data_IF_185025193009
#
_entry.id   IF_185025193009
#
_cell.length_a   1.000
_cell.length_b   1.000
_cell.length_c   1.000
_cell.angle_alpha   90.00
_cell.angle_beta   90.00
_cell.angle_gamma   90.00
#
_symmetry.space_group_name_H-M   'P 1'
#
loop_
_entity.id
_entity.type
_entity.pdbx_description
1 polymer ?
#
# COMPACT_ATOMS: atom_id res chain seq x y z
N UNK A 1 23.51 -2.19 14.16
CA UNK A 1 24.17 -1.09 13.15
C UNK A 1 23.08 -1.40 11.63
N UNK A 2 21.50 -0.59 11.91
CA UNK A 2 20.94 -0.65 10.85
C UNK A 2 21.51 0.17 9.47
N UNK A 3 21.67 -1.03 8.68
CA UNK A 3 22.42 -0.70 7.45
C UNK A 3 20.91 0.27 6.80
N UNK A 4 21.26 1.83 6.67
CA UNK A 4 20.13 2.72 5.69
C UNK A 4 19.58 2.06 4.78
N UNK A 5 19.15 1.06 3.87
CA UNK A 5 18.97 0.49 2.85
C UNK A 5 18.57 2.50 1.72
N UNK A 6 19.53 2.55 1.20
CA UNK A 6 19.59 3.75 0.00
C UNK A 6 18.16 3.45 -1.13
N UNK A 7 17.03 2.69 -0.93
CA UNK A 7 16.52 2.79 -2.10
C UNK A 7 16.28 3.91 -2.66
N UNK A 8 16.05 3.06 -4.44
CA UNK A 8 16.36 4.55 -5.57
C UNK A 8 14.72 5.33 -5.40
N UNK A 9 15.15 6.55 -5.31
CA UNK A 9 13.79 7.24 -5.13
C UNK A 9 13.80 8.23 -6.34
N UNK A 10 12.78 8.46 -6.72
CA UNK A 10 12.04 9.57 -8.20
C UNK A 10 11.18 10.46 -7.07
N UNK A 11 11.25 11.61 -7.36
CA UNK A 11 10.39 12.98 -6.93
C UNK A 11 9.30 12.68 -8.23
N UNK A 12 8.33 12.73 -7.77
CA UNK A 12 6.75 12.89 -9.05
C UNK A 12 6.51 14.27 -8.64
N UNK A 13 6.89 14.57 -10.44
CA UNK A 13 6.05 15.80 -11.11
C UNK A 13 5.03 16.09 -11.68
N UNK A 14 4.18 16.77 -11.07
CA UNK A 14 3.12 17.25 -11.66
C UNK A 14 2.90 17.23 -12.81
N UNK A 15 2.06 16.15 -13.61
CA UNK A 15 2.19 16.01 -15.39
C UNK A 15 0.86 16.63 -16.04
N UNK A 16 -0.28 17.44 -15.33
CA UNK A 16 -1.27 17.62 -15.61
C UNK A 16 -2.43 18.76 -14.94
N UNK A 17 -2.04 19.97 -15.99
CA UNK A 17 -2.72 21.01 -15.19
C UNK A 17 -4.42 20.82 -14.68
N UNK A 18 -5.16 19.52 -14.92
CA UNK A 18 -6.09 19.26 -14.74
C UNK A 18 -6.38 17.52 -14.95
N UNK A 19 -7.46 17.09 -14.19
CA UNK A 19 -7.75 15.97 -14.35
C UNK A 19 -7.66 15.27 -15.69
N UNK A 20 -6.79 14.36 -16.14
CA UNK A 20 -6.38 13.65 -17.70
C UNK A 20 -6.79 12.54 -17.66
N UNK A 21 -7.87 11.44 -16.85
CA UNK A 21 -8.62 10.61 -16.85
C UNK A 21 -10.18 10.31 -16.56
N UNK A 22 -10.44 9.78 -17.75
CA UNK A 22 -12.22 9.87 -17.97
C UNK A 22 -12.33 8.72 -16.62
N UNK A 23 -14.09 9.01 -16.83
CA UNK A 23 -14.62 7.93 -15.98
C UNK A 23 -14.36 6.46 -16.44
N UNK A 24 -14.38 6.20 -17.73
CA UNK A 24 -14.16 4.97 -17.98
C UNK A 24 -12.73 4.17 -17.94
N UNK A 25 -11.80 4.99 -16.86
CA UNK A 25 -10.58 4.91 -16.79
C UNK A 25 -10.74 3.66 -15.42
N UNK A 26 -11.93 4.11 -14.69
CA UNK A 26 -11.98 3.28 -13.64
C UNK A 26 -12.98 2.77 -13.33
N UNK A 27 -13.56 2.65 -14.23
CA UNK A 27 -14.92 1.06 -14.71
C UNK A 27 -13.57 -0.49 -14.63
N UNK A 28 -14.74 -1.55 -14.41
CA UNK A 28 -14.40 -2.71 -14.10
C UNK A 28 -14.87 -3.46 -14.67
N UNK A 29 -14.15 -5.07 -15.05
CA UNK A 29 -14.90 -5.94 -15.84
C UNK A 29 -15.51 -6.39 -14.61
N UNK A 30 -15.70 -6.54 -13.78
CA UNK A 30 -17.33 -6.55 -12.24
C UNK A 30 -16.85 -5.55 -11.60
N UNK A 31 -18.02 -5.06 -12.23
CA UNK A 31 -18.97 -4.06 -11.71
C UNK A 31 -19.81 -4.46 -10.21
N UNK A 32 -20.25 -5.64 -9.92
CA UNK A 32 -20.83 -5.83 -8.53
C UNK A 32 -20.00 -5.34 -7.49
N UNK A 33 -21.20 -4.90 -6.48
CA UNK A 33 -20.65 -4.40 -4.92
C UNK A 33 -19.02 -5.32 -4.73
N UNK A 34 -18.58 -5.00 -3.88
CA UNK A 34 -17.15 -5.35 -3.56
C UNK A 34 -16.91 -6.53 -2.39
N UNK A 35 -18.33 -5.80 -1.24
CA UNK A 35 -19.06 -6.81 -0.30
C UNK A 35 -19.31 -8.24 -0.79
N UNK A 36 -19.74 -8.45 -1.90
CA UNK A 36 -20.50 -9.72 -2.39
C UNK A 36 -18.59 -10.35 -2.94
N UNK A 37 -17.68 -10.03 -3.54
CA UNK A 37 -16.70 -9.92 -3.69
C UNK A 37 -15.36 -10.64 -2.81
N UNK A 38 -15.56 -9.88 -1.99
CA UNK A 38 -15.00 -10.13 -0.33
C UNK A 38 -15.95 -10.95 0.65
N UNK A 39 -17.16 -11.55 0.09
CA UNK A 39 -17.52 -12.18 0.92
C UNK A 39 -17.21 -13.32 2.01
N UNK A 40 -15.99 -14.14 1.41
CA UNK A 40 -15.50 -15.10 1.66
C UNK A 40 -13.81 -14.50 2.35
N UNK A 41 -13.73 -14.47 3.58
CA UNK A 41 -12.34 -14.14 3.94
C UNK A 41 -10.80 -15.22 3.19
N UNK A 42 -9.76 -13.90 2.92
CA UNK A 42 -8.49 -14.56 2.05
C UNK A 42 -7.77 -14.57 3.28
N UNK A 43 -7.37 -15.99 3.97
CA UNK A 43 -5.58 -15.86 4.79
C UNK A 43 -4.56 -16.08 4.05
N UNK A 44 -4.30 -15.33 3.17
CA UNK A 44 -3.16 -14.99 1.82
C UNK A 44 -2.27 -14.12 1.86
N UNK A 45 -1.06 -14.33 1.94
CA UNK A 45 -0.65 -12.89 0.94
C UNK A 45 -0.51 -12.69 -0.04
N UNK A 46 -0.57 -11.35 -0.70
CA UNK A 46 -0.93 -11.05 -2.43
C UNK A 46 0.89 -10.32 -2.88
N UNK A 47 1.64 -10.40 -1.92
CA UNK A 47 3.11 -10.56 -2.89
C UNK A 47 4.01 -11.66 -2.27
N UNK A 48 4.89 -11.87 -2.70
CA UNK A 48 5.20 -12.84 -2.29
C UNK A 48 6.68 -12.28 -1.01
N UNK A 49 7.17 -13.32 -0.46
CA UNK A 49 7.90 -13.24 0.55
C UNK A 49 9.08 -12.18 0.93
N UNK A 50 9.89 -11.89 -0.58
CA UNK A 50 11.36 -11.33 -0.79
C UNK A 50 10.42 -9.78 -0.69
N UNK A 51 9.06 -9.68 -1.48
CA UNK A 51 8.37 -8.05 -1.55
C UNK A 51 7.83 -7.78 -0.36
N UNK A 52 7.38 -8.74 0.54
CA UNK A 52 7.54 -8.78 1.69
C UNK A 52 8.50 -8.15 2.71
N UNK A 53 9.54 -8.89 2.58
CA UNK A 53 11.11 -8.34 3.80
C UNK A 53 11.52 -7.09 3.29
N UNK A 54 11.49 -6.69 1.77
CA UNK A 54 11.17 -5.39 1.11
C UNK A 54 10.38 -4.37 2.19
N UNK A 55 9.38 -4.11 2.28
CA UNK A 55 8.27 -3.73 2.43
C UNK A 55 8.59 -3.58 4.00
N UNK A 56 8.54 -4.70 5.16
CA UNK A 56 8.98 -4.69 6.57
C UNK A 56 10.20 -3.73 6.81
N UNK A 57 11.37 -3.89 5.78
CA UNK A 57 12.54 -2.67 6.22
C UNK A 57 12.14 -1.13 5.58
N UNK A 58 11.48 -0.88 4.41
CA UNK A 58 10.70 0.24 4.25
C UNK A 58 10.15 0.30 5.19
N UNK A 59 9.69 -0.07 5.95
CA UNK A 59 8.16 0.44 7.16
C UNK A 59 8.95 0.38 8.38
N UNK A 60 10.22 -0.09 8.52
CA UNK A 60 10.91 0.16 10.13
C UNK A 60 11.66 1.31 9.79
N UNK A 61 12.36 2.07 8.39
CA UNK A 61 12.78 3.31 8.53
C UNK A 61 11.99 4.22 8.51
N UNK A 62 10.69 3.99 8.06
CA UNK A 62 9.73 5.39 7.67
C UNK A 62 8.64 5.70 8.40
N UNK A 63 7.93 4.73 8.84
CA UNK A 63 6.64 4.78 10.05
C UNK A 63 6.97 5.30 11.32
N UNK A 64 6.30 5.87 11.84
CA UNK A 64 6.08 6.42 13.18
C UNK A 64 6.28 5.14 14.16
N UNK A 65 6.84 4.85 15.39
CA UNK A 65 6.80 4.00 16.29
C UNK A 65 6.18 4.15 17.28
N UNK A 66 5.41 6.15 17.08
CA UNK A 66 4.58 6.55 18.54
C UNK A 66 3.53 7.01 17.75
N UNK A 67 2.77 7.53 18.42
CA UNK A 67 1.19 7.84 17.68
C UNK A 67 0.48 6.68 16.58
N UNK A 68 -0.03 7.39 15.81
CA UNK A 68 -1.09 6.87 15.22
C UNK A 68 -1.27 6.33 13.53
N UNK A 69 -1.51 4.91 13.20
CA UNK A 69 -1.15 4.76 11.73
C UNK A 69 -3.23 4.18 11.88
N UNK A 70 -3.31 4.56 10.18
CA UNK A 70 -4.21 4.28 9.62
C UNK A 70 -4.04 3.03 8.57
N UNK A 71 -4.60 1.50 8.77
CA UNK A 71 -3.79 1.03 7.88
C UNK A 71 -5.63 0.63 6.93
N UNK A 72 -5.66 0.99 5.60
CA UNK A 72 -6.39 1.25 4.99
C UNK A 72 -6.42 0.46 3.58
N UNK A 73 -8.22 0.34 3.20
CA UNK A 73 -7.73 -1.10 2.50
C UNK A 73 -6.68 -2.63 3.30
N UNK A 74 -7.38 -2.49 4.49
CA UNK A 74 -6.71 -3.61 5.18
C UNK A 74 -7.47 -4.76 5.19
N UNK A 75 -6.87 -5.74 5.73
CA UNK A 75 -6.54 -7.26 5.54
C UNK A 75 -6.54 -7.84 7.25
N UNK A 76 -6.53 -9.49 6.90
CA UNK A 76 -5.52 -9.73 8.01
C UNK A 76 -4.31 -9.52 8.62
N UNK A 77 -3.43 -9.05 7.44
CA UNK A 77 -2.13 -8.41 7.82
C UNK A 77 -1.47 -7.22 7.12
N UNK A 78 -0.88 -6.43 8.21
CA UNK A 78 -0.72 -5.14 7.37
C UNK A 78 0.79 -5.35 6.66
N UNK A 79 1.64 -6.51 7.19
CA UNK A 79 3.00 -6.67 6.65
C UNK A 79 4.10 -5.22 7.33
N UNK A 80 3.47 -4.78 8.91
CA UNK A 80 4.16 -3.99 9.44
C UNK A 80 5.84 -5.31 9.91
N UNK A 81 6.77 -4.55 10.61
CA UNK A 81 8.03 -5.28 10.98
C UNK A 81 7.89 -5.56 12.26
N UNK A 82 8.84 -6.22 13.13
CA UNK A 82 8.59 -6.34 14.41
C UNK A 82 8.17 -4.95 15.04
N UNK A 83 9.19 -3.86 14.87
CA UNK A 83 9.33 -2.68 15.79
C UNK A 83 8.30 -1.91 16.45
N UNK A 84 7.22 -2.41 15.26
CA UNK A 84 6.03 -1.29 14.99
C UNK A 84 4.90 -2.40 15.42
N UNK A 85 5.30 -3.97 15.32
CA UNK A 85 4.58 -4.42 16.21
C UNK A 85 4.44 -4.42 17.84
N UNK A 86 5.45 -4.29 17.56
CA UNK A 86 6.36 -3.92 19.36
C UNK A 86 5.59 -3.28 20.03
N UNK A 87 5.58 -1.59 19.35
CA UNK A 87 5.07 -0.66 19.76
C UNK A 87 3.47 -0.50 19.52
N UNK A 88 2.52 -1.29 18.91
CA UNK A 88 1.26 -1.08 19.15
C UNK A 88 1.30 -2.13 19.90
N UNK A 89 1.73 -3.65 19.99
CA UNK A 89 1.80 -4.20 21.18
C UNK A 89 1.68 -3.25 23.24
N UNK A 90 2.69 -2.51 23.31
CA UNK A 90 3.01 -1.34 24.06
C UNK A 90 1.96 -0.37 24.39
N UNK A 91 0.95 -0.31 23.23
CA UNK A 91 0.23 0.76 23.23
C UNK A 91 0.70 2.26 22.87
N UNK A 92 1.95 2.29 22.47
CA UNK A 92 3.05 3.78 22.36
C UNK A 92 2.46 3.71 20.88
N UNK A 93 2.23 2.97 19.97
CA UNK A 93 1.65 3.03 18.79
C UNK A 93 -0.02 2.90 18.30
N UNK A 94 -0.98 3.21 18.00
CA UNK A 94 -2.17 2.57 17.60
C UNK A 94 -2.88 2.89 16.33
N UNK A 95 -2.98 1.67 16.13
CA UNK A 95 -3.12 1.20 14.97
C UNK A 95 -4.14 0.87 14.23
N UNK A 96 -5.23 1.34 13.34
CA UNK A 96 -6.49 1.05 12.99
C UNK A 96 -6.67 1.11 11.76
N UNK A 97 -7.87 -0.50 11.63
CA UNK A 97 -7.44 -0.89 10.08
C UNK A 97 -8.89 -0.39 9.37
N UNK A 98 -9.28 -0.30 8.68
CA UNK A 98 -10.26 0.05 7.72
C UNK A 98 -10.49 -1.28 6.49
N UNK A 99 -11.31 -1.96 6.70
CA UNK A 99 -11.65 -3.24 5.45
C UNK A 99 -12.72 -3.74 4.58
N UNK A 100 -12.90 -4.36 4.12
CA UNK A 100 -14.20 -4.89 3.79
C UNK A 100 -14.62 -6.74 4.45
N UNK A 101 -13.89 -7.03 4.88
CA UNK A 101 -13.94 -8.21 5.36
C UNK A 101 -13.71 -8.35 7.14
N UNK A 102 -14.73 -8.21 7.86
CA UNK A 102 -14.69 -8.52 9.41
C UNK A 102 -13.94 -9.64 10.17
N UNK A 103 -13.82 -11.34 9.54
CA UNK A 103 -12.70 -12.04 9.84
C UNK A 103 -11.75 -11.82 9.76
N UNK A 104 -10.93 -11.10 8.25
CA UNK A 104 -9.98 -10.94 8.49
C UNK A 104 -9.50 -9.67 9.08
N UNK A 105 -10.51 -8.53 9.24
CA UNK A 105 -9.66 -7.60 10.14
C UNK A 105 -9.74 -8.17 11.70
N UNK A 106 -10.41 -9.10 11.94
CA UNK A 106 -10.10 -9.75 13.67
C UNK A 106 -9.14 -10.23 13.45
N UNK A 107 -8.67 -10.88 12.39
CA UNK A 107 -7.42 -11.82 12.63
C UNK A 107 -6.26 -11.03 12.39
N UNK A 108 -6.16 -9.80 12.25
CA UNK A 108 -5.17 -8.56 12.49
C UNK A 108 -4.99 -8.03 13.54
N UNK A 109 -3.76 -8.82 14.77
CA UNK A 109 -3.98 -8.92 16.10
C UNK A 109 -2.72 -7.26 15.82
N UNK A 110 -2.10 -6.54 15.09
CA UNK A 110 -1.65 -5.34 15.66
C UNK A 110 -2.72 -4.56 15.59
N UNK A 111 -3.99 -4.43 15.24
CA UNK A 111 -4.97 -3.23 14.68
C UNK A 111 -5.74 -3.42 16.54
N UNK A 112 -4.67 -3.07 17.64
CA UNK A 112 -4.93 -2.38 18.70
C UNK A 112 -5.58 -1.28 19.11
N UNK A 113 -6.61 -0.11 18.16
CA UNK A 113 -7.36 0.76 17.94
C UNK A 113 -8.41 1.01 17.42
N UNK A 114 -8.92 0.21 16.79
CA UNK A 114 -9.95 0.16 15.80
C UNK A 114 -9.90 -1.33 14.44
N UNK A 115 -11.45 -1.50 14.22
CA UNK A 115 -11.49 -2.50 12.66
C UNK A 115 -12.56 -1.94 12.24
N UNK A 116 -12.63 -0.99 11.54
CA UNK A 116 -14.00 -0.62 10.59
C UNK A 116 -14.06 -1.38 9.28
N UNK A 117 -15.59 -1.73 8.94
CA UNK A 117 -15.65 -2.38 7.78
C UNK A 117 -16.45 -1.26 7.47
N UNK A 118 -15.74 -1.14 6.01
CA UNK A 118 -16.34 0.02 5.16
C UNK A 118 -15.78 -0.23 3.50
N UNK A 119 -16.93 -0.38 2.38
CA UNK A 119 -16.82 -0.32 1.00
C UNK A 119 -16.72 1.09 0.75
N UNK A 120 -15.06 1.23 0.46
CA UNK A 120 -14.53 2.57 -0.24
C UNK A 120 -14.79 3.24 -1.75
N UNK A 121 -15.21 1.95 -2.16
CA UNK A 121 -16.15 2.41 -3.82
C UNK A 121 -17.07 2.79 -3.63
N UNK A 122 -18.68 2.03 -2.75
CA UNK A 122 -19.69 2.35 -2.34
C UNK A 122 -19.57 3.95 -2.05
N UNK A 123 -18.62 3.93 -0.64
CA UNK A 123 -18.74 5.74 0.14
C UNK A 123 -17.29 5.86 0.47
N UNK A 124 -16.48 6.40 -0.53
CA UNK A 124 -14.99 6.84 -0.54
C UNK A 124 -14.87 7.68 0.82
N UNK A 125 -15.76 8.18 1.97
CA UNK A 125 -15.51 9.21 2.91
C UNK A 125 -14.67 8.16 3.89
N UNK A 126 -13.45 7.85 4.03
CA UNK A 126 -13.02 7.63 5.18
C UNK A 126 -13.27 8.80 6.41
N UNK A 127 -13.08 9.88 6.35
CA UNK A 127 -13.24 10.49 7.22
C UNK A 127 -14.74 10.47 8.21
N UNK A 128 -15.43 10.06 7.49
CA UNK A 128 -16.97 10.37 7.73
C UNK A 128 -17.05 8.91 8.75
N UNK A 129 -15.98 7.15 8.16
CA UNK A 129 -16.47 6.15 8.62
C UNK A 129 -15.69 6.66 9.88
N UNK A 130 -14.70 7.03 10.41
CA UNK A 130 -13.64 7.32 11.05
C UNK A 130 -14.06 7.76 12.30
N UNK A 131 -14.99 9.00 12.13
CA UNK A 131 -15.54 9.87 13.12
C UNK A 131 -17.15 8.98 13.71
N UNK A 132 -17.81 8.19 12.62
CA UNK A 132 -18.53 7.34 13.15
C UNK A 132 -18.20 6.39 14.26
N UNK A 133 -16.93 5.27 13.75
CA UNK A 133 -15.89 4.79 14.70
C UNK A 133 -15.83 5.44 16.08
N UNK A 134 -15.95 6.57 16.04
CA UNK A 134 -14.95 7.23 17.20
C UNK A 134 -13.62 7.14 17.33
N UNK A 135 -13.05 7.32 15.96
CA UNK A 135 -11.42 6.66 16.32
C UNK A 135 -10.81 8.37 15.99
N UNK A 136 -11.62 9.39 15.35
CA UNK A 136 -11.13 10.46 15.22
C UNK A 136 -12.38 11.30 15.28
N UNK A 137 -11.18 12.08 16.43
CA UNK A 137 -12.43 13.50 17.00
C UNK A 137 -12.61 14.73 16.40
N UNK A 138 -12.75 16.01 16.72
CA UNK A 138 -12.34 17.57 16.19
C UNK A 138 -11.09 17.47 16.69
N UNK A 139 -10.34 17.34 17.15
CA UNK A 139 -8.97 17.30 17.91
C UNK A 139 -7.97 16.61 16.66
N UNK A 140 -6.84 17.09 15.95
CA UNK A 140 -5.45 17.30 15.38
C UNK A 140 -4.73 16.13 16.16
N UNK A 141 -4.86 15.77 17.42
CA UNK A 141 -3.97 14.86 18.10
C UNK A 141 -4.68 13.67 18.03
N UNK A 142 -6.02 13.31 17.44
CA UNK A 142 -6.70 12.20 17.15
C UNK A 142 -6.49 12.03 15.74
N UNK A 143 -6.03 12.82 14.97
CA UNK A 143 -5.53 12.83 13.63
C UNK A 143 -4.71 11.46 13.18
N UNK A 144 -4.19 10.77 12.02
CA UNK A 144 -3.08 10.27 11.66
C UNK A 144 -1.57 10.81 11.37
N UNK A 145 -0.57 10.05 12.18
CA UNK A 145 0.44 10.19 11.74
C UNK A 145 1.34 10.07 10.05
N UNK A 146 0.81 8.51 10.29
CA UNK A 146 1.11 7.89 8.75
C UNK A 146 -0.76 7.36 8.42
N UNK A 147 -0.44 6.83 7.20
CA UNK A 147 -1.13 5.80 6.48
C UNK A 147 -1.14 5.01 5.44
N UNK A 148 -1.26 3.54 5.12
CA UNK A 148 -0.97 2.30 4.64
C UNK A 148 -1.93 1.74 3.64
N UNK A 149 -1.41 1.41 2.53
CA UNK A 149 -2.25 0.54 1.34
C UNK A 149 -1.30 -0.12 1.15
N UNK A 150 -1.79 -1.73 1.08
CA UNK A 150 -0.62 -2.80 0.62
C UNK A 150 -1.73 -3.21 -0.41
N UNK A 151 -0.82 -2.84 -1.66
CA UNK A 151 -1.17 -3.66 -3.11
C UNK A 151 -3.12 -3.47 -3.35
N UNK A 152 -4.18 -2.30 -2.98
CA UNK A 152 -5.07 -2.24 -3.09
C UNK A 152 -5.71 -0.94 -3.76
N UNK A 153 -4.55 0.15 -4.06
CA UNK A 153 -4.91 1.07 -4.88
C UNK A 153 -5.60 0.90 -6.32
N UNK A 154 -4.99 -0.06 -6.91
CA UNK A 154 -5.49 -0.39 -8.26
C UNK A 154 -6.90 -0.76 -8.35
N UNK A 155 -7.40 -0.98 -7.36
CA UNK A 155 -8.91 -1.52 -7.11
C UNK A 155 -9.95 -0.31 -6.59
N UNK A 156 -9.04 0.89 -6.47
CA UNK A 156 -10.43 1.98 -5.94
C UNK A 156 -10.89 2.70 -7.37
N UNK A 157 -11.95 2.89 -7.10
CA UNK A 157 -13.00 3.52 -8.81
C UNK A 157 -12.65 5.35 -8.17
N UNK A 158 -12.91 5.34 -6.98
CA UNK A 158 -13.09 7.16 -6.80
C UNK A 158 -11.40 7.56 -6.05
N UNK A 159 -10.40 7.08 -6.67
CA UNK A 159 -9.10 7.22 -6.12
C UNK A 159 -8.75 8.76 -5.20
N UNK A 160 -9.49 9.57 -5.76
CA UNK A 160 -9.13 11.37 -5.30
C UNK A 160 -9.96 11.13 -4.47
N UNK A 161 -11.25 10.81 -4.39
CA UNK A 161 -11.94 11.47 -3.04
C UNK A 161 -11.87 10.54 -2.29
N UNK A 162 -11.21 9.19 -2.11
CA UNK A 162 -10.73 8.51 -0.73
C UNK A 162 -9.42 9.16 -0.23
N UNK A 163 -8.51 9.79 -1.41
CA UNK A 163 -6.90 10.44 -0.36
C UNK A 163 -7.68 11.62 0.43
N UNK A 164 -8.33 12.13 -0.96
CA UNK A 164 -8.65 13.47 -0.22
C UNK A 164 -9.42 13.44 1.49
N UNK A 165 -10.38 12.15 1.45
CA UNK A 165 -10.72 12.20 2.63
C UNK A 165 -9.82 11.74 4.01
N UNK A 166 -8.85 10.90 3.43
CA UNK A 166 -7.84 10.75 4.10
C UNK A 166 -6.85 11.28 4.73
N UNK A 167 -6.66 12.87 3.63
CA UNK A 167 -5.96 13.75 3.78
C UNK A 167 -6.64 14.97 5.07
N UNK A 168 -8.18 15.18 4.96
CA UNK A 168 -8.43 15.59 6.29
C UNK A 168 -8.11 15.09 7.98
N UNK A 169 -8.48 13.88 7.71
CA UNK A 169 -7.64 12.58 8.75
C UNK A 169 -6.66 12.44 8.96
N UNK A 170 -5.95 13.21 8.22
CA UNK A 170 -4.09 13.64 8.67
C UNK A 170 -3.78 14.51 9.29
N UNK A 171 -2.57 14.25 10.25
CA UNK A 171 -2.42 15.41 10.91
C UNK A 171 -1.07 16.14 10.05
N UNK A 172 -1.09 17.56 9.94
CA UNK A 172 0.13 18.47 9.72
C UNK A 172 1.60 17.47 9.51
N UNK A 173 2.54 17.53 8.41
CA UNK A 173 3.31 16.96 8.47
C UNK A 173 2.93 14.92 8.05
N UNK A 174 1.91 14.71 8.76
CA UNK A 174 1.79 13.18 8.10
C UNK A 174 1.73 12.92 7.40
N UNK A 175 1.77 11.13 6.70
CA UNK A 175 2.62 10.54 5.74
C UNK A 175 1.50 9.54 5.24
N UNK A 176 1.09 9.40 3.93
CA UNK A 176 0.25 8.22 3.46
C UNK A 176 1.45 7.25 2.39
N UNK A 177 1.43 6.16 2.65
CA UNK A 177 2.64 4.97 2.08
C UNK A 177 1.53 4.19 1.41
N UNK A 178 1.20 4.16 0.01
CA UNK A 178 0.95 3.42 -1.14
C UNK A 178 1.74 2.24 -1.58
N UNK A 179 1.63 1.23 -1.26
CA UNK A 179 2.42 0.24 -1.93
C UNK A 179 1.69 -0.48 -3.13
N UNK A 180 2.34 -0.22 -4.23
CA UNK A 180 2.39 -0.50 -5.65
C UNK A 180 2.71 -2.14 -6.32
N UNK A 181 2.04 -3.13 -6.14
CA UNK A 181 2.94 -4.38 -6.96
C UNK A 181 2.09 -4.58 -8.58
N UNK A 182 2.50 -5.84 -9.14
CA UNK A 182 2.14 -6.57 -9.90
C UNK A 182 0.67 -7.73 -10.10
N UNK A 183 1.01 -8.36 -9.00
CA UNK A 183 -0.60 -9.22 -8.79
C UNK A 183 -1.35 -8.16 -8.51
N UNK A 184 -2.89 -8.81 -9.01
CA UNK A 184 -4.08 -8.01 -8.66
C UNK A 184 -5.40 -9.01 -9.12
N UNK A 185 -6.07 -8.73 -8.68
CA UNK A 185 -7.60 -9.63 -9.50
C UNK A 185 -8.17 -8.84 -10.90
N UNK A 186 -7.81 -9.26 -12.12
CA UNK A 186 -8.19 -8.40 -13.40
C UNK A 186 -9.34 -8.05 -13.13
N UNK A 187 -10.19 -9.06 -12.17
CA UNK A 187 -11.80 -8.47 -13.10
C UNK A 187 -11.92 -7.57 -12.35
N UNK A 188 -11.54 -7.48 -10.81
CA UNK A 188 -11.48 -6.43 -9.99
C UNK A 188 -10.94 -4.23 -9.98
N UNK A 189 -9.63 -5.29 -10.56
CA UNK A 189 -8.90 -3.72 -10.56
C UNK A 189 -9.07 -2.32 -11.69
N UNK A 190 -8.92 -1.70 -11.81
CA UNK A 190 -9.94 -0.14 -12.49
C UNK A 190 -9.11 -1.00 -13.99
N UNK A 191 -10.24 -0.10 -14.92
CA UNK A 191 -9.67 -0.56 -16.64
C UNK A 191 -8.21 -0.14 -16.70
N UNK A 192 -7.81 1.06 -16.23
CA UNK A 192 -6.33 1.81 -16.79
C UNK A 192 -5.50 1.32 -16.18
N UNK A 193 -5.61 0.53 -15.13
CA UNK A 193 -4.83 -0.22 -14.15
C UNK A 193 -4.18 -1.64 -15.65
N UNK A 194 -4.84 -2.39 -16.12
CA UNK A 194 -4.71 -3.00 -16.84
C UNK A 194 -3.97 -2.83 -18.05
N UNK A 195 -4.54 -1.44 -18.50
CA UNK A 195 -4.19 -1.23 -20.08
C UNK A 195 -2.85 -0.44 -19.83
N UNK A 196 -2.26 -0.15 -18.86
CA UNK A 196 -0.77 0.59 -18.85
C UNK A 196 0.11 -0.31 -18.17
N UNK A 197 1.27 0.49 -18.40
CA UNK A 197 2.34 -0.32 -18.18
C UNK A 197 3.00 0.05 -16.63
N UNK A 198 4.02 -0.42 -15.94
CA UNK A 198 4.65 -0.25 -14.49
C UNK A 198 4.28 1.24 -14.04
N UNK A 199 5.32 1.91 -14.96
CA UNK A 199 5.99 3.43 -14.77
C UNK A 199 4.66 4.35 -14.63
N UNK A 200 3.62 4.05 -16.37
CA UNK A 200 2.30 5.05 -16.16
C UNK A 200 1.43 4.44 -14.91
N UNK A 201 1.62 3.43 -14.26
CA UNK A 201 0.62 2.89 -13.19
C UNK A 201 0.98 4.05 -11.62
N UNK A 202 2.24 4.15 -11.80
CA UNK A 202 3.28 4.41 -10.38
C UNK A 202 2.78 6.20 -10.72
N UNK A 203 2.86 6.70 -12.04
CA UNK A 203 2.94 8.23 -12.71
C UNK A 203 1.19 8.32 -12.17
N UNK A 204 0.10 7.45 -12.22
CA UNK A 204 -1.09 7.66 -12.35
C UNK A 204 -1.30 7.69 -10.37
N UNK A 205 -1.25 6.77 -9.61
CA UNK A 205 -1.04 6.89 -8.48
C UNK A 205 -0.37 7.91 -7.71
N UNK A 206 0.64 8.95 -8.22
CA UNK A 206 1.20 10.05 -8.04
C UNK A 206 0.13 11.07 -8.22
N UNK A 207 -0.72 11.13 -9.71
CA UNK A 207 -1.47 11.98 -9.94
C UNK A 207 -2.83 12.12 -8.38
N UNK A 208 -3.33 10.79 -8.71
CA UNK A 208 -3.91 10.96 -7.64
C UNK A 208 -3.77 11.56 -6.26
N UNK A 209 -2.71 11.34 -5.54
CA UNK A 209 -2.18 12.41 -4.79
C UNK A 209 -2.20 13.05 -4.97
N UNK A 210 -1.51 13.96 -5.79
CA UNK A 210 -1.58 15.19 -6.38
C UNK A 210 -3.04 16.21 -6.47
N UNK A 211 -4.06 15.33 -6.60
CA UNK A 211 -5.20 15.97 -7.52
C UNK A 211 -5.74 15.54 -5.53
N UNK A 212 -5.56 14.90 -5.03
CA UNK A 212 -5.92 14.82 -3.92
C UNK A 212 -5.86 15.78 -2.55
N UNK A 213 -4.72 16.76 -3.33
CA UNK A 213 -4.42 17.57 -2.87
C UNK A 213 -2.54 17.51 -1.76
N UNK A 214 -2.36 15.83 -1.50
CA UNK A 214 -1.20 15.83 -1.39
C UNK A 214 0.19 16.38 -1.35
N UNK A 215 1.16 16.57 -0.66
CA UNK A 215 2.50 17.48 -1.11
C UNK A 215 3.71 16.01 -0.94
N UNK A 216 4.82 16.77 -1.71
CA UNK A 216 5.65 16.09 -1.56
C UNK A 216 6.01 14.45 -2.15
N UNK A 217 5.46 14.44 -3.43
CA UNK A 217 4.79 13.14 -3.55
C UNK A 217 6.57 12.26 -4.15
N UNK A 218 6.79 11.00 -3.91
CA UNK A 218 7.90 10.27 -4.35
C UNK A 218 7.34 9.10 -4.54
N UNK A 219 8.18 8.14 -5.55
CA UNK A 219 7.95 6.89 -5.96
C UNK A 219 9.75 6.19 -5.83
N UNK A 220 9.22 5.62 -4.64
CA UNK A 220 10.80 4.75 -4.21
C UNK A 220 10.52 3.45 -4.96
N UNK A 221 11.46 2.62 -5.21
CA UNK A 221 11.92 1.38 -5.73
C UNK A 221 12.23 0.67 -4.43
N UNK A 222 11.45 -0.55 -4.11
CA UNK A 222 11.75 -1.51 -3.07
C UNK A 222 12.26 -2.92 -3.75
N UNK A 223 11.82 -3.00 -5.20
CA UNK A 223 12.19 -4.31 -5.31
C UNK A 223 11.99 -4.00 -6.86
N UNK A 224 13.03 -4.58 -8.05
CA UNK A 224 12.97 -4.35 -8.89
C UNK A 224 12.35 -5.82 -9.70
N UNK A 225 12.08 -6.57 -8.89
CA UNK A 225 11.52 -8.12 -9.18
C UNK A 225 12.67 -9.07 -9.97
N UNK A 226 13.79 -8.35 -10.10
CA UNK A 226 14.95 -9.54 -10.67
C UNK A 226 15.61 -9.83 -8.58
N UNK A 227 16.15 -11.08 -8.86
CA UNK A 227 17.10 -11.57 -8.65
C UNK A 227 18.58 -11.55 -8.97
N UNK A 228 18.57 -10.07 -8.01
CA UNK A 228 20.28 -10.05 -8.27
C UNK A 228 21.18 -11.38 -8.05
N UNK A 229 22.07 -11.48 -8.81
CA UNK A 229 22.75 -12.33 -8.77
C UNK A 229 23.76 -12.05 -7.76
N UNK A 230 23.60 -12.36 -6.26
CA UNK A 230 24.81 -12.10 -5.34
C UNK A 230 26.01 -12.73 -5.49
N UNK A 231 27.00 -11.93 -5.46
CA UNK A 231 28.36 -11.99 -5.24
C UNK A 231 28.53 -13.32 -4.58
N UNK A 232 28.84 -14.31 -5.31
CA UNK A 232 29.19 -15.51 -5.47
C UNK A 232 31.17 -15.59 -5.26
N UNK A 233 31.33 -15.81 -4.38
CA UNK A 233 33.37 -15.85 -4.35
C UNK A 233 32.88 -16.74 -5.41
N UNK A 234 34.29 -16.96 -6.62
CA UNK A 234 34.34 -17.66 -7.71
C UNK A 234 34.63 -18.91 -6.82
N UNK A 235 34.05 -20.15 -6.80
CA UNK A 235 34.13 -21.32 -7.18
C UNK A 235 33.45 -22.24 -8.08
N UNK A 236 34.70 -22.17 -8.93
CA UNK A 236 34.36 -22.77 -10.43
C UNK A 236 33.87 -24.31 -10.22
N UNK A 237 32.27 -24.66 -10.46
CA UNK A 237 32.29 -25.73 -11.17
C UNK A 237 30.73 -26.01 -10.80
N UNK A 238 30.22 -26.54 -12.00
CA UNK A 238 28.60 -26.67 -12.02
C UNK A 238 27.46 -26.16 -12.22
N UNK A 239 27.39 -25.30 -11.24
CA UNK A 239 25.99 -24.13 -11.03
C UNK A 239 25.88 -23.30 -12.33
N UNK A 240 26.41 -23.06 -13.24
CA UNK A 240 25.97 -22.42 -14.02
C UNK A 240 24.78 -22.86 -15.29
N UNK A 241 24.59 -24.49 -15.17
CA UNK A 241 23.42 -24.79 -15.70
C UNK A 241 22.09 -25.29 -15.14
N UNK A 242 22.31 -24.82 -13.81
CA UNK A 242 21.30 -24.44 -12.82
C UNK A 242 20.42 -23.31 -12.84
N UNK A 243 21.50 -22.48 -12.71
CA UNK A 243 20.82 -20.72 -12.86
C UNK A 243 20.50 -20.75 -14.07
N UNK A 244 20.79 -21.00 -15.19
CA UNK A 244 20.46 -21.48 -16.57
C UNK A 244 18.79 -22.14 -16.73
N UNK A 245 18.59 -22.87 -16.04
CA UNK A 245 17.33 -23.82 -15.70
C UNK A 245 16.84 -22.75 -14.92
N UNK A 246 16.76 -22.02 -14.30
CA UNK A 246 15.61 -21.76 -13.06
C UNK A 246 15.25 -20.67 -13.89
N UNK A 247 15.71 -19.86 -14.10
CA UNK A 247 15.91 -18.67 -15.01
C UNK A 247 14.99 -18.75 -16.73
N UNK A 248 14.93 -20.37 -17.33
CA UNK A 248 14.21 -20.77 -18.18
C UNK A 248 13.09 -20.83 -17.66
N UNK A 249 12.86 -21.72 -16.21
CA UNK A 249 11.55 -21.73 -16.02
C UNK A 249 10.56 -20.45 -14.88
N UNK A 250 11.06 -19.66 -15.02
CA UNK A 250 10.69 -18.33 -14.35
C UNK A 250 10.15 -18.29 -12.77
N UNK A 251 11.83 -19.53 -12.24
CA UNK A 251 11.74 -19.28 -10.85
C UNK A 251 12.56 -18.28 -10.52
N UNK A 252 13.26 -17.10 -11.16
CA UNK A 252 14.28 -16.36 -10.74
C UNK A 252 13.28 -15.12 -10.51
N UNK A 253 11.82 -14.84 -10.63
CA UNK A 253 11.19 -13.93 -10.45
C UNK A 253 10.55 -13.59 -9.73
N UNK A 254 10.64 -12.14 -8.85
CA UNK A 254 10.34 -11.93 -7.40
C UNK A 254 9.21 -10.65 -7.75
N UNK A 255 8.14 -10.37 -6.80
CA UNK A 255 7.15 -9.29 -7.39
C UNK A 255 8.19 -7.98 -7.01
N UNK A 256 7.96 -7.41 -8.32
CA UNK A 256 8.61 -5.66 -7.71
C UNK A 256 7.66 -5.11 -6.91
N UNK A 257 8.26 -4.11 -6.26
CA UNK A 257 7.66 -3.70 -5.24
C UNK A 257 8.10 -1.88 -5.40
N UNK A 258 7.01 -0.98 -5.21
CA UNK A 258 7.17 0.29 -4.66
C UNK A 258 6.30 0.60 -3.84
N UNK A 259 6.73 1.86 -3.78
CA UNK A 259 5.91 3.06 -2.69
C UNK A 259 5.90 4.13 -3.01
N UNK A 260 4.14 4.55 -3.77
CA UNK A 260 4.29 5.63 -3.81
C UNK A 260 3.98 6.41 -2.51
N UNK A 261 4.61 7.33 -1.79
CA UNK A 261 4.29 8.28 -0.17
C UNK A 261 4.23 10.11 -0.66
N UNK A 262 3.46 10.42 0.36
CA UNK A 262 3.78 11.33 0.33
C UNK A 262 3.31 12.03 1.78
N UNK A 263 3.11 13.80 1.56
CA UNK A 263 3.45 14.56 3.00
C UNK A 263 1.60 14.84 3.07
N UNK A 264 1.39 15.33 4.56
CA UNK A 264 0.31 16.69 4.42
C UNK A 264 1.10 17.85 4.76
N UNK A 265 0.84 19.09 3.76
CA UNK A 265 1.48 20.18 3.59
C UNK A 265 0.83 20.93 4.61
#
# INVERSE_FOLDING_TARGET
MTTSSNWPITQYKPRHPSWPYNPSDFTRQDNTVDTRFYSQPRFVTHIDDAAIASLREYYDSALPKKGRILDFCSSWISHYPPSIEQAAASGELKVTGLGMSEPELEANDVLNNGRILKDLNEDPDIAAALQEAKVVGPSDEEKFDASTNVVSTDYLTKPVDVLKSLLAVTKPGGTVHLTISNRCFPTKAIGRWLRVGEEERLLMVGDFLHFAGWQDIEIVELSNGKVEAGHQQQVAGAQGSLQGLMRMMGMDRRDPLWMVRARKG
#
